data_IF_127738128965
#
_entry.id   IF_127738128965
#
_cell.length_a   1.000
_cell.length_b   1.000
_cell.length_c   1.000
_cell.angle_alpha   90.00
_cell.angle_beta   90.00
_cell.angle_gamma   90.00
#
_symmetry.space_group_name_H-M   'P 1'
#
loop_
_entity.id
_entity.type
_entity.pdbx_description
1 polymer ?
#
# COMPACT_ATOMS: atom_id res chain seq x y z
N UNK A 1 24.81 10.11 1.72
CA UNK A 1 23.76 10.27 0.70
C UNK A 1 23.23 9.73 -0.61
N UNK A 2 22.48 8.96 -1.46
CA UNK A 2 23.03 8.47 -2.58
C UNK A 2 21.89 9.59 -3.41
N UNK A 3 22.87 10.49 -4.15
CA UNK A 3 22.39 12.02 -4.99
C UNK A 3 22.66 11.79 -6.27
N UNK A 4 21.50 11.97 -7.04
CA UNK A 4 21.21 11.90 -8.95
C UNK A 4 22.48 13.04 -8.80
N UNK A 5 23.22 12.28 -9.47
CA UNK A 5 24.23 13.28 -10.32
C UNK A 5 25.29 12.73 -11.73
N UNK A 6 25.35 13.76 -12.56
CA UNK A 6 25.42 13.32 -14.00
C UNK A 6 26.49 12.20 -14.11
N UNK A 7 27.56 12.36 -13.36
CA UNK A 7 28.39 10.78 -13.46
C UNK A 7 27.50 9.55 -12.64
N UNK A 8 26.69 9.54 -11.57
CA UNK A 8 26.33 8.49 -10.85
C UNK A 8 25.52 7.99 -11.94
N UNK A 9 24.15 9.22 -12.86
CA UNK A 9 23.26 8.88 -14.13
C UNK A 9 24.03 7.78 -15.12
N UNK A 10 25.24 8.82 -15.40
CA UNK A 10 26.10 7.98 -16.59
C UNK A 10 26.92 6.65 -16.34
N UNK A 11 27.45 5.97 -15.16
CA UNK A 11 28.01 5.07 -14.54
C UNK A 11 26.56 4.23 -14.78
N UNK A 12 25.85 4.32 -14.00
CA UNK A 12 24.34 3.52 -13.68
C UNK A 12 23.88 3.23 -15.57
N UNK A 13 23.67 4.40 -16.17
CA UNK A 13 23.32 3.70 -17.47
C UNK A 13 24.35 2.71 -18.36
N UNK A 14 25.50 2.91 -17.97
CA UNK A 14 26.57 2.71 -18.94
C UNK A 14 26.23 0.68 -18.65
N UNK A 15 26.10 0.58 -17.42
CA UNK A 15 26.24 -0.79 -16.49
C UNK A 15 24.76 -1.68 -16.56
N UNK A 16 23.63 -0.99 -16.79
CA UNK A 16 22.08 -1.27 -16.39
C UNK A 16 21.83 -2.07 -17.96
N UNK A 17 22.85 -2.39 -19.01
CA UNK A 17 22.84 -3.09 -19.86
C UNK A 17 22.82 -4.35 -19.85
N UNK A 18 23.53 -4.32 -18.29
CA UNK A 18 24.09 -5.85 -17.76
C UNK A 18 22.91 -7.15 -17.24
N UNK A 19 21.92 -5.92 -16.88
CA UNK A 19 20.76 -6.79 -16.25
C UNK A 19 19.97 -6.84 -17.67
N UNK A 20 20.03 -7.10 -19.13
CA UNK A 20 18.91 -7.58 -20.11
C UNK A 20 19.03 -9.11 -20.07
N UNK A 21 18.17 -9.58 -19.87
CA UNK A 21 18.03 -11.33 -20.48
C UNK A 21 18.24 -11.44 -22.29
N UNK A 22 17.97 -10.41 -22.98
CA UNK A 22 18.14 -10.61 -23.98
C UNK A 22 19.04 -9.37 -24.91
N UNK A 23 19.79 -9.41 -25.46
CA UNK A 23 20.95 -8.29 -26.52
C UNK A 23 19.82 -7.31 -26.81
N UNK A 24 18.29 -7.02 -27.31
CA UNK A 24 17.93 -6.03 -28.03
C UNK A 24 16.63 -5.79 -27.41
N UNK A 25 16.71 -6.34 -25.59
CA UNK A 25 15.82 -5.99 -25.09
C UNK A 25 15.83 -4.89 -24.52
N UNK A 26 14.94 -3.94 -24.27
CA UNK A 26 14.68 -3.10 -23.68
C UNK A 26 14.25 -2.58 -22.27
N UNK A 27 15.21 -1.66 -21.94
CA UNK A 27 15.15 -1.50 -20.37
C UNK A 27 14.51 0.02 -20.22
N UNK A 28 13.59 -0.29 -19.33
CA UNK A 28 12.65 0.88 -19.47
C UNK A 28 12.56 1.34 -17.70
N UNK A 29 13.02 1.80 -17.31
CA UNK A 29 13.45 2.93 -15.91
C UNK A 29 12.29 3.50 -15.60
N UNK A 30 11.76 3.25 -14.63
CA UNK A 30 10.25 3.49 -14.10
C UNK A 30 10.56 4.19 -12.53
N UNK A 31 9.73 4.73 -12.32
CA UNK A 31 8.89 5.29 -10.44
C UNK A 31 9.78 6.68 -10.51
N UNK A 32 10.67 7.01 -8.92
CA UNK A 32 10.88 8.01 -8.86
C UNK A 32 11.95 8.33 -9.45
N UNK A 33 12.86 7.51 -9.88
CA UNK A 33 14.18 7.80 -10.19
C UNK A 33 14.31 8.45 -12.05
N UNK A 34 13.33 8.01 -12.69
CA UNK A 34 13.18 8.76 -14.12
C UNK A 34 12.65 10.53 -13.81
N UNK A 35 12.08 10.61 -12.99
CA UNK A 35 11.67 12.31 -13.21
C UNK A 35 12.23 13.08 -12.04
N UNK A 36 13.45 12.65 -11.11
CA UNK A 36 14.67 13.34 -10.25
C UNK A 36 15.43 14.25 -11.21
N UNK A 37 15.58 15.16 -10.46
CA UNK A 37 16.34 16.02 -11.13
C UNK A 37 18.07 15.85 -10.79
N UNK A 38 19.06 16.37 -10.83
CA UNK A 38 20.11 16.15 -10.68
C UNK A 38 20.39 17.12 -9.53
N UNK A 39 20.99 16.64 -8.18
CA UNK A 39 21.29 16.86 -7.19
C UNK A 39 19.83 16.25 -5.87
N UNK A 40 18.82 15.48 -6.57
CA UNK A 40 17.49 14.96 -5.53
C UNK A 40 18.38 13.78 -5.05
N UNK A 41 17.72 13.56 -4.00
CA UNK A 41 18.08 12.16 -3.41
C UNK A 41 17.59 10.96 -3.86
N UNK A 42 18.03 9.99 -3.93
CA UNK A 42 17.81 8.34 -4.21
C UNK A 42 17.25 7.39 -3.26
N UNK A 43 16.17 7.29 -3.46
CA UNK A 43 15.78 5.92 -2.64
C UNK A 43 16.10 4.26 -3.13
N UNK A 44 15.65 4.19 -4.70
CA UNK A 44 15.63 3.10 -4.99
C UNK A 44 15.72 3.35 -6.79
N UNK A 45 15.84 2.31 -7.74
CA UNK A 45 15.78 2.71 -8.87
C UNK A 45 14.41 1.18 -9.54
N UNK A 46 13.71 1.34 -9.99
CA UNK A 46 12.93 0.88 -10.43
C UNK A 46 13.28 0.49 -12.16
N UNK A 47 13.14 -0.69 -12.24
CA UNK A 47 13.21 -1.18 -13.76
C UNK A 47 12.14 -2.37 -14.20
N UNK A 48 11.40 -2.00 -15.30
CA UNK A 48 10.93 -2.96 -16.37
C UNK A 48 11.58 -3.75 -17.12
N UNK A 49 11.67 -4.85 -17.19
CA UNK A 49 12.44 -5.34 -18.29
C UNK A 49 10.75 -6.48 -18.98
N UNK A 50 10.63 -6.05 -20.89
CA UNK A 50 9.41 -7.01 -21.24
C UNK A 50 10.33 -8.54 -21.37
N UNK A 51 9.27 -9.52 -20.66
CA UNK A 51 10.03 -11.05 -21.63
C UNK A 51 8.67 -11.54 -21.78
N UNK A 52 9.19 -12.54 -22.32
CA UNK A 52 8.33 -14.00 -22.81
C UNK A 52 7.89 -15.27 -22.10
N UNK A 53 7.36 -15.53 -20.92
CA UNK A 53 7.85 -16.74 -20.06
C UNK A 53 7.34 -17.77 -20.86
N UNK A 54 6.77 -18.05 -21.53
CA UNK A 54 6.70 -19.11 -22.45
C UNK A 54 8.19 -18.83 -23.50
N UNK A 55 9.27 -17.86 -23.40
CA UNK A 55 10.47 -18.91 -24.13
C UNK A 55 11.21 -19.68 -23.39
N UNK A 56 11.53 -21.19 -23.77
CA UNK A 56 11.56 -21.73 -23.01
C UNK A 56 13.33 -22.27 -22.57
N UNK A 57 14.23 -20.78 -23.29
CA UNK A 57 15.50 -20.79 -23.11
C UNK A 57 15.16 -19.72 -21.72
N UNK A 58 14.00 -18.97 -21.43
CA UNK A 58 13.98 -17.36 -20.17
C UNK A 58 15.28 -18.48 -18.77
N UNK A 59 14.65 -19.37 -18.32
CA UNK A 59 15.63 -19.73 -17.25
C UNK A 59 17.12 -19.60 -17.14
N UNK A 60 17.43 -19.88 -18.62
CA UNK A 60 18.85 -20.22 -19.34
C UNK A 60 19.56 -18.71 -19.33
N UNK A 61 18.53 -17.81 -20.12
CA UNK A 61 19.20 -16.42 -20.08
C UNK A 61 18.73 -15.74 -18.73
N UNK A 62 18.54 -16.13 -16.98
CA UNK A 62 18.58 -15.57 -16.15
C UNK A 62 19.75 -16.37 -15.72
N UNK A 63 19.88 -17.35 -15.70
CA UNK A 63 21.11 -18.02 -15.29
C UNK A 63 22.47 -17.52 -15.97
N UNK A 64 22.27 -17.20 -16.84
CA UNK A 64 23.78 -16.39 -18.04
C UNK A 64 23.64 -14.98 -16.62
N UNK A 65 22.89 -14.27 -16.66
CA UNK A 65 23.15 -12.96 -15.86
C UNK A 65 23.68 -13.07 -14.62
N UNK A 66 22.94 -14.15 -13.65
CA UNK A 66 23.11 -14.00 -12.59
C UNK A 66 24.84 -14.49 -12.14
N UNK A 67 25.69 -15.86 -13.06
CA UNK A 67 26.68 -16.13 -13.01
C UNK A 67 27.62 -14.63 -13.68
N UNK A 68 27.14 -13.78 -13.98
CA UNK A 68 28.29 -12.47 -14.67
C UNK A 68 27.92 -11.37 -13.62
N UNK A 69 26.72 -11.10 -13.15
CA UNK A 69 26.45 -10.04 -12.01
C UNK A 69 27.45 -9.91 -10.89
N UNK A 70 27.27 -10.83 -10.41
CA UNK A 70 28.21 -10.84 -8.57
C UNK A 70 29.42 -10.31 -9.20
N UNK A 71 30.32 -10.11 -10.10
CA UNK A 71 31.43 -9.70 -10.49
C UNK A 71 31.42 -7.90 -10.73
N UNK A 72 30.52 -7.70 -10.29
CA UNK A 72 30.05 -5.96 -11.29
C UNK A 72 29.43 -5.18 -10.12
N UNK A 73 28.81 -3.90 -9.81
CA UNK A 73 28.53 -2.77 -9.36
C UNK A 73 27.11 -3.68 -8.72
N UNK A 74 26.14 -4.32 -9.32
CA UNK A 74 25.04 -4.97 -9.44
C UNK A 74 25.59 -6.58 -8.36
N UNK A 75 24.58 -6.49 -7.18
CA UNK A 75 24.69 -7.52 -6.26
C UNK A 75 23.70 -8.15 -6.28
N UNK A 76 22.98 -9.16 -6.83
CA UNK A 76 22.08 -10.24 -7.09
C UNK A 76 21.55 -10.68 -5.67
N UNK A 77 20.33 -10.52 -5.43
CA UNK A 77 19.64 -10.57 -3.71
C UNK A 77 19.00 -11.83 -3.90
N UNK A 78 17.92 -12.02 -4.97
CA UNK A 78 16.67 -13.02 -4.99
C UNK A 78 15.62 -12.74 -5.82
N UNK A 79 14.45 -12.98 -6.20
CA UNK A 79 13.43 -13.16 -6.85
C UNK A 79 12.60 -13.30 -5.74
N UNK A 80 12.03 -12.21 -5.80
CA UNK A 80 10.26 -12.58 -5.31
C UNK A 80 9.32 -12.97 -6.04
N UNK A 81 8.43 -14.55 -5.96
CA UNK A 81 7.63 -14.57 -6.55
C UNK A 81 6.79 -15.79 -6.22
N UNK A 82 5.54 -15.68 -6.12
CA UNK A 82 4.63 -16.88 -5.35
C UNK A 82 4.53 -16.62 -4.12
N UNK A 83 3.62 -17.71 -3.68
CA UNK A 83 3.48 -18.08 -1.90
C UNK A 83 3.01 -19.21 -2.00
N UNK A 84 3.54 -20.21 -0.98
CA UNK A 84 3.39 -21.43 -0.54
C UNK A 84 2.21 -21.65 -0.53
N UNK A 85 1.43 -22.80 -0.87
CA UNK A 85 0.31 -23.22 -0.86
C UNK A 85 -0.17 -23.45 0.67
N UNK A 86 0.27 -23.99 1.28
CA UNK A 86 -0.04 -23.91 2.45
C UNK A 86 -0.30 -22.83 3.30
N UNK A 87 0.37 -21.59 2.80
CA UNK A 87 0.14 -20.37 3.60
C UNK A 87 -1.33 -19.58 2.60
N UNK A 88 -1.67 -20.19 2.12
CA UNK A 88 -3.11 -19.50 1.30
C UNK A 88 -4.28 -19.45 2.47
N UNK A 89 -4.81 -18.34 2.35
CA UNK A 89 -5.34 -17.84 3.25
C UNK A 89 -6.83 -17.93 3.08
N UNK A 90 -8.18 -18.66 4.10
CA UNK A 90 -9.28 -18.63 4.00
C UNK A 90 -10.17 -16.93 4.06
N UNK A 91 -9.57 -15.80 3.77
CA UNK A 91 -10.29 -14.85 3.43
C UNK A 91 -9.38 -14.16 2.62
N UNK A 92 -10.27 -13.31 1.85
CA UNK A 92 -9.99 -12.48 0.73
C UNK A 92 -10.27 -10.82 0.88
N UNK A 93 -9.62 -9.68 0.98
CA UNK A 93 -9.42 -8.50 0.36
C UNK A 93 -9.17 -7.85 -0.84
N UNK A 94 -10.26 -7.17 -1.60
CA UNK A 94 -9.96 -6.74 -2.97
C UNK A 94 -9.67 -5.62 -2.94
N UNK A 95 -9.26 -4.85 -3.90
CA UNK A 95 -9.06 -3.36 -3.92
C UNK A 95 -10.23 -2.56 -4.46
N UNK A 96 -11.40 -2.80 -4.25
CA UNK A 96 -12.12 -2.36 -4.54
C UNK A 96 -13.26 -2.74 -3.20
N UNK A 97 -12.80 -2.60 -2.18
CA UNK A 97 -13.11 -2.77 -1.19
C UNK A 97 -14.09 -3.69 -0.32
N UNK A 98 -14.40 -4.80 -1.73
CA UNK A 98 -14.83 -6.42 -1.14
C UNK A 98 -14.25 -6.99 -0.09
N UNK A 99 -14.35 -8.06 0.85
CA UNK A 99 -13.93 -8.95 1.60
C UNK A 99 -14.69 -10.27 1.57
N UNK A 100 -14.17 -11.16 1.94
CA UNK A 100 -14.30 -12.36 1.99
C UNK A 100 -13.86 -12.76 3.78
N UNK A 101 -14.86 -13.58 4.53
CA UNK A 101 -13.98 -13.70 6.06
C UNK A 101 -15.58 -14.84 6.76
N UNK A 102 -15.09 -16.68 6.56
CA UNK A 102 -15.71 -17.33 7.66
C UNK A 102 -15.44 -17.49 8.85
N UNK A 103 -15.52 -17.33 10.26
CA UNK A 103 -14.97 -17.43 11.40
C UNK A 103 -15.02 -19.18 11.13
N UNK A 104 -15.47 -20.13 10.83
CA UNK A 104 -15.18 -21.44 10.87
C UNK A 104 -14.36 -21.44 10.12
N UNK A 105 -14.44 -21.46 8.69
CA UNK A 105 -13.33 -21.86 7.97
C UNK A 105 -11.90 -20.94 8.57
N UNK A 106 -11.67 -19.75 9.28
CA UNK A 106 -10.58 -19.60 9.75
C UNK A 106 -10.11 -20.52 10.60
N UNK A 107 -11.27 -20.92 12.05
CA UNK A 107 -10.43 -21.99 12.79
C UNK A 107 -10.39 -23.10 12.24
N UNK A 108 -10.80 -23.52 11.64
CA UNK A 108 -10.42 -25.12 10.47
C UNK A 108 -8.79 -25.14 10.11
N UNK A 109 -8.70 -23.55 9.39
CA UNK A 109 -7.49 -23.49 8.38
C UNK A 109 -6.42 -22.90 9.65
N UNK A 110 -6.21 -22.20 10.85
CA UNK A 110 -5.69 -22.17 11.58
C UNK A 110 -4.94 -23.24 12.64
N UNK A 111 -6.15 -24.37 12.96
CA UNK A 111 -5.70 -25.84 13.36
C UNK A 111 -4.79 -26.86 13.03
N UNK A 112 -5.44 -26.58 11.13
CA UNK A 112 -4.56 -27.16 10.22
C UNK A 112 -2.71 -26.95 10.49
N UNK A 113 -3.07 -25.47 10.17
CA UNK A 113 -1.71 -24.50 10.12
C UNK A 113 -1.19 -24.81 11.38
N UNK A 114 -1.45 -24.46 12.60
CA UNK A 114 -0.86 -24.74 14.09
C UNK A 114 0.03 -26.43 13.82
N UNK A 115 -1.08 -27.14 13.24
CA UNK A 115 -0.54 -28.66 13.51
C UNK A 115 0.62 -29.12 12.55
N UNK A 116 0.52 -28.21 11.58
CA UNK A 116 2.10 -28.58 10.32
C UNK A 116 3.21 -27.42 10.67
N UNK A 117 3.04 -27.15 12.31
CA UNK A 117 4.60 -26.50 12.38
C UNK A 117 5.12 -25.60 11.35
N UNK A 118 4.43 -24.62 10.73
CA UNK A 118 5.15 -23.93 9.15
C UNK A 118 5.58 -22.75 10.14
N UNK A 119 5.22 -22.06 11.33
CA UNK A 119 6.26 -20.84 11.53
C UNK A 119 6.36 -21.11 12.89
N UNK A 120 7.35 -20.37 13.82
CA UNK A 120 7.73 -20.78 15.51
C UNK A 120 6.18 -20.41 15.95
N UNK A 121 6.28 -21.21 17.29
CA UNK A 121 5.37 -21.08 18.26
C UNK A 121 5.00 -19.54 18.79
N UNK A 122 5.82 -18.67 19.37
CA UNK A 122 5.59 -17.50 19.62
C UNK A 122 5.02 -16.35 18.00
N UNK A 123 4.79 -17.43 17.04
CA UNK A 123 4.06 -16.62 15.49
C UNK A 123 2.20 -16.94 15.63
N UNK A 124 2.46 -18.43 16.45
CA UNK A 124 0.93 -19.11 16.63
C UNK A 124 0.39 -18.16 17.16
N UNK A 125 1.14 -17.96 18.78
CA UNK A 125 0.71 -17.03 19.64
C UNK A 125 0.06 -15.83 18.94
N UNK A 126 0.95 -14.89 18.87
CA UNK A 126 0.11 -14.03 18.19
C UNK A 126 -1.07 -13.47 17.19
N UNK A 127 -0.86 -14.84 16.35
CA UNK A 127 -2.00 -14.91 15.29
C UNK A 127 -3.26 -14.90 16.36
N UNK A 128 -2.89 -16.19 16.85
CA UNK A 128 -4.10 -16.90 17.58
C UNK A 128 -5.03 -15.28 17.99
N UNK A 129 -4.04 -14.29 18.93
CA UNK A 129 -4.99 -13.71 19.81
C UNK A 129 -5.25 -12.19 18.75
N UNK A 130 -4.86 -12.31 17.18
CA UNK A 130 -5.68 -11.75 16.42
C UNK A 130 -6.44 -11.89 15.72
N UNK A 131 -7.16 -13.48 15.63
CA UNK A 131 -7.86 -13.88 14.99
C UNK A 131 -9.05 -14.53 15.93
N UNK A 132 -8.91 -14.95 17.07
CA UNK A 132 -9.87 -15.34 18.06
C UNK A 132 -10.08 -14.28 18.95
N UNK A 133 -9.56 -13.09 19.23
CA UNK A 133 -10.28 -11.88 20.25
C UNK A 133 -11.73 -12.08 19.78
N UNK A 134 -12.62 -11.76 20.54
CA UNK A 134 -13.86 -11.03 21.07
C UNK A 134 -14.64 -10.25 19.68
N UNK A 135 -13.29 -9.43 19.62
CA UNK A 135 -13.74 -8.69 18.43
C UNK A 135 -12.56 -8.56 17.46
N UNK A 136 -12.78 -8.67 15.96
CA UNK A 136 -11.39 -8.51 15.17
C UNK A 136 -11.96 -7.60 13.92
N UNK A 137 -10.83 -7.20 13.10
CA UNK A 137 -10.77 -6.05 12.28
C UNK A 137 -10.35 -6.53 11.07
N UNK A 138 -10.16 -6.09 10.08
CA UNK A 138 -9.94 -6.20 8.71
C UNK A 138 -8.16 -5.98 8.78
N UNK A 139 -7.83 -4.97 9.49
CA UNK A 139 -6.33 -4.51 9.79
C UNK A 139 -5.72 -6.07 10.74
N UNK A 140 -6.48 -6.51 11.74
CA UNK A 140 -6.50 -7.55 12.11
C UNK A 140 -6.15 -8.69 11.34
N UNK A 141 -6.65 -8.95 10.01
CA UNK A 141 -7.12 -9.73 9.21
C UNK A 141 -5.32 -9.46 8.19
N UNK A 142 -4.94 -8.22 7.84
CA UNK A 142 -3.82 -8.19 7.34
C UNK A 142 -2.71 -7.49 8.25
N UNK A 143 -2.77 -7.46 9.17
CA UNK A 143 -1.45 -7.73 10.15
C UNK A 143 -1.01 -9.34 10.51
N UNK A 144 -1.80 -10.04 10.38
CA UNK A 144 -2.01 -11.85 10.29
C UNK A 144 -1.19 -11.93 8.35
N UNK A 145 -1.81 -11.44 7.64
CA UNK A 145 -0.62 -11.53 6.39
C UNK A 145 0.49 -11.41 6.60
N UNK A 146 0.71 -10.16 7.17
CA UNK A 146 1.93 -8.96 7.09
C UNK A 146 2.90 -10.15 7.75
N UNK A 147 2.58 -10.73 9.63
CA UNK A 147 3.37 -11.65 9.79
C UNK A 147 3.49 -13.07 9.28
N UNK A 148 2.77 -13.51 8.46
CA UNK A 148 3.04 -14.55 7.85
C UNK A 148 4.00 -14.44 6.20
N UNK A 149 3.95 -13.07 5.96
CA UNK A 149 4.92 -13.34 4.34
C UNK A 149 6.21 -13.46 4.44
N UNK A 150 6.99 -13.15 5.51
CA UNK A 150 8.22 -13.96 5.03
C UNK A 150 8.41 -14.95 5.42
N UNK A 151 7.51 -16.02 5.41
CA UNK A 151 7.20 -17.07 5.83
C UNK A 151 6.74 -17.88 4.75
N UNK A 152 5.23 -17.24 3.75
CA UNK A 152 4.62 -17.70 3.03
C UNK A 152 5.31 -17.21 1.50
N UNK A 153 6.29 -16.42 1.39
CA UNK A 153 6.80 -15.56 0.43
C UNK A 153 7.73 -16.96 -0.91
N UNK A 154 7.57 -17.17 -1.48
CA UNK A 154 8.91 -17.98 -2.29
C UNK A 154 10.16 -17.25 -3.14
N UNK A 155 10.88 -16.96 -1.69
CA UNK A 155 12.07 -16.03 -2.32
C UNK A 155 13.19 -16.74 -2.65
N UNK A 156 13.73 -16.68 -4.54
CA UNK A 156 14.41 -17.53 -5.43
C UNK A 156 15.99 -16.77 -5.16
N UNK A 157 16.65 -17.93 -4.53
CA UNK A 157 18.02 -17.42 -4.53
C UNK A 157 18.49 -17.96 -5.90
N UNK A 158 19.90 -17.52 -6.18
CA UNK A 158 20.39 -18.03 -7.40
C UNK A 158 20.52 -19.56 -6.88
N UNK A 159 21.27 -20.42 -6.16
CA UNK A 159 20.86 -21.64 -6.20
C UNK A 159 19.80 -22.31 -6.89
N UNK A 160 18.40 -21.70 -5.99
CA UNK A 160 17.28 -21.86 -6.70
C UNK A 160 17.08 -22.32 -8.30
N UNK A 161 17.35 -21.13 -8.63
CA UNK A 161 17.21 -20.48 -10.35
C UNK A 161 17.82 -21.47 -10.59
N UNK A 162 19.45 -21.60 -10.31
CA UNK A 162 20.49 -23.00 -11.22
C UNK A 162 19.63 -23.99 -11.61
N UNK A 163 19.01 -24.91 -10.13
CA UNK A 163 18.41 -26.01 -10.18
C UNK A 163 17.10 -25.94 -10.78
N UNK A 164 16.40 -24.72 -11.27
CA UNK A 164 15.25 -25.05 -11.80
C UNK A 164 13.47 -24.86 -10.90
N UNK A 165 13.98 -25.82 -10.06
CA UNK A 165 12.81 -25.19 -8.89
C UNK A 165 13.60 -25.21 -7.79
N UNK A 166 12.81 -25.23 -6.44
CA UNK A 166 12.65 -25.62 -5.14
C UNK A 166 11.50 -26.09 -4.66
N UNK A 167 12.01 -26.89 -3.90
CA UNK A 167 11.36 -27.88 -2.73
C UNK A 167 10.96 -26.58 -1.27
N UNK A 168 9.79 -27.81 -1.04
CA UNK A 168 9.05 -26.73 -0.06
C UNK A 168 8.33 -28.20 0.55
N UNK A 169 8.50 -28.63 1.72
CA UNK A 169 7.87 -29.59 2.11
C UNK A 169 7.58 -31.06 1.48
N UNK A 170 8.47 -31.07 0.60
CA UNK A 170 7.94 -32.43 -0.67
C UNK A 170 7.40 -32.08 -1.33
N UNK A 171 6.75 -30.46 -1.99
CA UNK A 171 6.49 -30.05 -2.88
C UNK A 171 7.35 -29.45 -3.87
N UNK A 172 7.43 -29.44 -5.00
CA UNK A 172 8.24 -28.80 -6.07
C UNK A 172 7.63 -27.71 -6.51
N UNK A 173 8.10 -26.14 -6.37
CA UNK A 173 7.79 -25.24 -6.70
C UNK A 173 8.47 -24.79 -8.08
N UNK A 174 8.02 -24.56 -9.31
CA UNK A 174 8.92 -24.10 -10.31
C UNK A 174 8.54 -22.72 -10.75
N UNK A 175 9.61 -21.77 -11.09
CA UNK A 175 9.43 -20.23 -11.01
C UNK A 175 8.89 -19.76 -12.33
N UNK A 176 8.95 -20.52 -13.71
CA UNK A 176 8.17 -20.38 -14.77
C UNK A 176 6.86 -20.69 -14.68
N UNK A 177 6.46 -21.57 -14.12
CA UNK A 177 4.91 -22.13 -13.71
C UNK A 177 4.23 -21.04 -13.15
N UNK A 178 4.61 -20.13 -12.36
CA UNK A 178 4.38 -19.41 -11.61
C UNK A 178 4.01 -17.86 -11.97
N UNK A 179 5.36 -17.78 -12.84
CA UNK A 179 5.08 -16.58 -13.46
C UNK A 179 3.96 -16.72 -14.57
N UNK A 180 3.85 -17.73 -15.17
CA UNK A 180 3.02 -17.98 -16.19
C UNK A 180 1.46 -17.84 -15.84
N UNK A 181 1.32 -18.15 -14.53
CA UNK A 181 0.14 -18.02 -13.72
C UNK A 181 -0.38 -16.77 -13.39
N UNK A 182 0.80 -15.75 -13.76
CA UNK A 182 0.19 -14.68 -13.29
C UNK A 182 0.44 -13.55 -11.80
N UNK A 183 1.66 -14.35 -11.47
CA UNK A 183 2.80 -14.20 -9.64
C UNK A 183 3.58 -13.03 -11.18
N UNK A 184 3.85 -11.90 -10.37
CA UNK A 184 5.11 -10.83 -10.65
C UNK A 184 6.45 -11.55 -9.99
N UNK A 185 7.21 -11.46 -11.10
CA UNK A 185 8.52 -11.83 -10.73
C UNK A 185 9.22 -10.31 -10.37
N UNK A 186 9.67 -10.27 -9.40
CA UNK A 186 10.77 -8.85 -9.10
C UNK A 186 12.44 -9.55 -8.93
N UNK A 187 13.10 -9.00 -9.59
CA UNK A 187 15.02 -9.70 -9.45
C UNK A 187 14.99 -8.46 -8.36
N UNK A 188 15.52 -8.82 -7.18
CA UNK A 188 16.14 -7.89 -6.22
C UNK A 188 17.59 -7.58 -6.51
N UNK A 189 18.09 -6.33 -6.34
CA UNK A 189 19.70 -6.43 -6.62
C UNK A 189 20.11 -4.91 -5.76
N UNK A 190 21.13 -5.13 -4.93
CA UNK A 190 22.13 -4.03 -4.63
C UNK A 190 22.77 -3.43 -5.87
N UNK A 191 23.10 -2.20 -6.12
CA UNK A 191 24.11 -1.42 -6.88
C UNK A 191 24.76 -0.69 -5.79
N UNK A 192 26.19 -1.00 -5.86
CA UNK A 192 27.11 -0.59 -4.79
C UNK A 192 27.86 0.02 -5.77
N UNK A 193 27.39 1.55 -5.44
CA UNK A 193 28.44 3.06 -6.31
C UNK A 193 29.55 3.08 -5.29
N UNK A 194 30.43 3.42 -6.41
CA UNK A 194 31.91 4.29 -5.59
C UNK A 194 32.01 5.86 -5.99
N UNK A 195 31.63 6.82 -5.00
CA UNK A 195 31.28 8.35 -5.33
C UNK A 195 32.75 8.75 -5.62
N UNK A 196 32.44 9.78 -5.82
CA UNK A 196 33.93 10.93 -6.60
C UNK A 196 35.02 10.99 -4.92
N UNK A 197 34.01 10.84 -3.92
CA UNK A 197 35.12 11.03 -2.79
C UNK A 197 35.71 9.55 -2.53
N UNK A 198 35.42 8.62 -2.99
CA UNK A 198 35.99 7.15 -3.00
C UNK A 198 34.79 6.22 -2.09
N UNK A 199 33.94 7.04 -1.73
CA UNK A 199 32.44 6.63 -0.63
C UNK A 199 31.55 5.47 -1.31
N UNK A 200 31.34 4.26 -0.63
CA UNK A 200 30.55 3.09 -0.81
C UNK A 200 29.03 3.64 -0.27
N UNK A 201 28.26 3.77 -1.49
CA UNK A 201 26.92 3.96 -1.28
C UNK A 201 25.97 2.68 -2.23
N UNK A 202 25.09 2.27 -1.56
CA UNK A 202 24.27 1.59 -1.41
C UNK A 202 22.76 2.04 -2.13
N UNK A 203 22.62 1.53 -3.29
CA UNK A 203 20.82 1.75 -4.09
C UNK A 203 20.23 0.07 -3.91
N UNK A 204 18.92 0.65 -3.43
CA UNK A 204 18.36 -1.35 -4.38
C UNK A 204 17.71 -0.68 -5.17
N UNK A 205 18.01 -1.61 -6.10
CA UNK A 205 17.14 -1.80 -8.14
C UNK A 205 16.04 -2.84 -7.90
N UNK A 206 15.55 -2.23 -8.27
CA UNK A 206 14.03 -3.83 -8.64
C UNK A 206 14.09 -3.49 -9.99
N UNK A 207 13.76 -5.10 -10.33
CA UNK A 207 14.02 -5.42 -11.93
C UNK A 207 12.46 -6.04 -11.59
N UNK A 208 11.58 -5.56 -11.99
CA UNK A 208 10.19 -6.23 -12.70
C UNK A 208 10.08 -6.75 -13.65
N UNK A 209 10.01 -8.33 -14.10
CA UNK A 209 9.89 -8.86 -15.70
C UNK A 209 8.43 -9.00 -15.74
N UNK A 210 8.28 -8.11 -17.14
CA UNK A 210 6.96 -8.07 -17.08
C UNK A 210 6.85 -8.86 -18.57
N UNK A 211 5.60 -10.12 -18.41
CA UNK A 211 5.06 -10.65 -19.57
C UNK A 211 3.76 -9.64 -19.88
N UNK A 212 3.54 -9.01 -21.52
CA UNK A 212 2.32 -8.31 -21.67
C UNK A 212 1.68 -9.08 -21.83
N UNK A 213 1.92 -10.21 -22.25
CA UNK A 213 0.68 -11.32 -22.23
C UNK A 213 -0.09 -12.10 -21.30
N UNK A 214 0.48 -11.98 -20.11
CA UNK A 214 0.08 -12.70 -18.76
C UNK A 214 -0.82 -11.08 -18.23
N UNK A 215 -2.19 -11.54 -17.85
CA UNK A 215 -2.71 -10.36 -17.07
C UNK A 215 -1.59 -10.72 -15.34
N UNK A 216 -1.20 -9.65 -15.12
CA UNK A 216 -0.79 -9.42 -13.88
C UNK A 216 -1.62 -8.98 -12.47
N UNK A 217 -2.11 -9.72 -11.23
CA UNK A 217 -2.78 -9.70 -10.13
C UNK A 217 -2.77 -8.02 -9.94
N UNK A 218 -3.89 -7.65 -9.93
CA UNK A 218 -4.06 -6.20 -9.56
C UNK A 218 -3.29 -5.77 -8.00
N UNK A 219 -2.28 -4.68 -7.76
CA UNK A 219 -1.50 -4.45 -7.09
C UNK A 219 -2.42 -4.07 -6.09
N UNK A 220 -2.08 -4.02 -4.52
CA UNK A 220 -2.94 -4.16 -3.61
C UNK A 220 -3.05 -2.71 -2.92
N UNK A 221 -3.59 -1.98 -3.63
CA UNK A 221 -3.83 -0.29 -3.11
C UNK A 221 -4.68 0.28 -2.20
N UNK A 222 -5.66 -1.00 -1.71
CA UNK A 222 -6.48 -0.77 -0.14
C UNK A 222 -5.46 -0.80 0.83
N UNK A 223 -4.85 -2.39 0.81
CA UNK A 223 -4.14 -2.54 1.99
C UNK A 223 -3.39 -1.22 2.44
N UNK A 224 -2.68 -0.59 1.43
CA UNK A 224 -2.22 0.97 2.02
C UNK A 224 -2.77 1.57 3.08
N UNK A 225 -3.90 1.86 2.74
CA UNK A 225 -5.14 2.44 2.77
C UNK A 225 -5.72 1.56 4.91
N UNK A 226 -5.94 0.67 4.93
CA UNK A 226 -6.51 -0.17 5.86
C UNK A 226 -5.04 0.19 7.18
N UNK A 227 -3.54 -0.24 6.15
CA UNK A 227 -2.17 -0.40 7.45
C UNK A 227 -2.12 1.55 7.79
N UNK A 228 -2.99 2.24 7.04
CA UNK A 228 -2.41 3.39 7.69
C UNK A 228 -1.16 4.14 7.16
N UNK A 229 -0.48 3.71 5.66
CA UNK A 229 0.28 3.66 4.92
C UNK A 229 0.43 5.04 4.51
N UNK A 230 0.44 6.25 5.18
CA UNK A 230 -0.04 7.81 4.68
C UNK A 230 0.97 8.37 4.12
N UNK A 231 2.58 7.44 3.73
CA UNK A 231 3.33 8.19 2.74
C UNK A 231 3.17 7.77 1.27
N UNK A 232 2.61 6.09 1.27
CA UNK A 232 2.26 5.56 -0.06
C UNK A 232 0.94 6.17 -0.79
N UNK A 233 0.00 6.54 0.60
CA UNK A 233 -1.49 7.03 0.19
C UNK A 233 -0.83 8.38 -0.62
N UNK A 234 -0.19 9.09 0.21
CA UNK A 234 0.21 10.67 -0.06
C UNK A 234 0.83 10.96 -1.48
N UNK A 235 1.59 10.29 -1.99
CA UNK A 235 2.61 10.07 -3.14
C UNK A 235 1.60 9.28 -4.18
N UNK A 236 0.46 8.61 -4.54
CA UNK A 236 -0.32 8.46 -5.35
C UNK A 236 -1.23 9.72 -5.86
N UNK A 237 -1.57 10.44 -4.34
CA UNK A 237 -2.34 11.80 -5.29
C UNK A 237 -1.55 12.49 -6.27
N UNK A 238 -0.22 12.34 -6.59
CA UNK A 238 1.00 12.87 -7.41
C UNK A 238 0.10 13.68 -8.88
N UNK A 239 -0.46 12.69 -9.50
CA UNK A 239 -1.06 12.88 -10.84
C UNK A 239 -2.11 13.90 -10.82
N UNK A 240 -3.01 13.58 -9.56
CA UNK A 240 -4.15 14.14 -9.53
C UNK A 240 -4.53 15.59 -8.57
N UNK A 241 -3.64 15.80 -8.42
CA UNK A 241 -3.38 17.36 -7.84
C UNK A 241 -3.20 18.22 -8.60
N UNK A 242 -4.04 19.29 -8.40
CA UNK A 242 -4.32 20.84 -9.21
C UNK A 242 -3.30 21.41 -9.50
N UNK A 243 -3.00 21.99 -10.45
CA UNK A 243 -1.86 22.72 -10.86
C UNK A 243 -1.39 23.78 -9.67
N UNK A 244 -2.13 24.74 -9.24
CA UNK A 244 -1.84 25.36 -8.20
C UNK A 244 -1.10 24.98 -6.77
N UNK A 245 -1.96 23.62 -6.67
CA UNK A 245 -1.52 23.13 -5.08
C UNK A 245 -0.33 22.35 -5.45
N UNK A 246 0.31 22.03 -6.91
CA UNK A 246 1.47 20.94 -6.84
C UNK A 246 2.91 21.86 -6.35
N UNK A 247 2.74 23.03 -5.94
CA UNK A 247 4.48 23.05 -5.58
C UNK A 247 4.07 22.84 -4.11
N UNK A 248 3.04 23.28 -2.92
CA UNK A 248 3.03 22.96 -1.87
C UNK A 248 3.10 20.99 -1.67
N UNK A 249 2.35 20.25 -2.78
CA UNK A 249 2.72 18.74 -2.84
C UNK A 249 4.13 18.69 -2.68
N UNK A 250 4.71 19.02 -3.80
CA UNK A 250 6.16 18.84 -4.06
C UNK A 250 6.91 19.29 -2.74
N UNK A 251 6.50 20.62 -1.84
CA UNK A 251 7.56 20.59 -0.78
C UNK A 251 7.24 19.89 0.39
N UNK A 252 5.74 19.25 0.45
CA UNK A 252 5.16 18.43 1.51
C UNK A 252 6.17 16.91 1.41
N UNK A 253 6.38 16.71 0.39
CA UNK A 253 7.24 15.55 0.26
C UNK A 253 8.51 15.77 0.01
N UNK A 254 9.17 16.66 -0.32
CA UNK A 254 10.67 17.27 0.60
C UNK A 254 10.99 16.79 1.66
N UNK A 255 10.30 17.57 2.50
CA UNK A 255 10.05 17.55 3.41
C UNK A 255 10.58 16.06 4.62
N UNK A 256 10.21 14.96 4.11
CA UNK A 256 10.12 13.69 4.65
C UNK A 256 11.35 12.77 3.86
N UNK A 257 11.82 13.72 2.43
CA UNK A 257 12.94 13.06 1.68
C UNK A 257 13.58 11.84 2.22
N UNK A 258 14.54 13.05 3.23
CA UNK A 258 15.34 12.61 3.68
C UNK A 258 15.61 11.26 4.91
N UNK A 259 13.84 11.05 5.66
CA UNK A 259 13.46 10.26 6.43
C UNK A 259 13.37 9.07 5.11
N UNK A 260 12.92 9.22 4.56
CA UNK A 260 12.43 8.09 3.61
C UNK A 260 13.69 7.49 2.99
N UNK A 261 14.86 8.27 2.80
CA UNK A 261 16.13 7.85 2.38
C UNK A 261 16.81 6.82 3.24
N UNK A 262 16.80 7.58 4.41
CA UNK A 262 17.14 6.72 6.14
C UNK A 262 16.56 5.10 5.96
N UNK A 263 14.92 5.26 5.89
CA UNK A 263 14.86 4.16 5.81
C UNK A 263 14.77 3.17 4.89
N UNK A 264 14.92 3.76 3.46
CA UNK A 264 15.33 2.61 2.63
C UNK A 264 16.69 2.18 2.77
N UNK A 265 17.70 2.92 3.07
CA UNK A 265 19.18 2.37 3.63
C UNK A 265 18.83 1.56 4.54
N UNK A 266 18.48 1.79 5.88
CA UNK A 266 18.30 0.68 6.77
C UNK A 266 17.43 -0.31 6.22
N UNK A 267 16.66 -0.16 5.50
CA UNK A 267 16.19 -1.67 5.17
C UNK A 267 16.45 -2.37 3.75
N UNK A 268 17.87 -1.67 3.28
CA UNK A 268 18.45 -2.11 2.44
C UNK A 268 19.82 -3.19 3.31
N UNK A 269 20.15 -2.46 4.31
CA UNK A 269 20.90 -2.92 5.26
C UNK A 269 20.58 -4.27 6.21
N UNK A 270 19.46 -4.33 6.37
CA UNK A 270 18.67 -5.42 6.99
C UNK A 270 19.10 -6.82 5.73
N UNK A 271 18.31 -6.42 4.75
CA UNK A 271 18.59 -7.57 3.30
C UNK A 271 20.17 -7.89 3.23
N UNK A 272 20.64 -6.89 3.18
CA UNK A 272 22.09 -7.44 2.69
C UNK A 272 22.82 -8.24 4.06
N UNK A 273 22.39 -8.06 5.08
CA UNK A 273 22.88 -8.47 6.35
C UNK A 273 22.12 -10.30 6.39
N UNK A 274 20.89 -10.09 5.92
CA UNK A 274 19.92 -11.38 5.78
C UNK A 274 20.24 -12.31 4.66
N UNK A 275 21.07 -11.73 3.76
CA UNK A 275 21.14 -12.79 2.52
C UNK A 275 22.52 -12.88 2.30
N UNK A 276 24.04 -12.35 2.98
CA UNK A 276 25.10 -12.24 3.03
C UNK A 276 25.77 -11.49 2.10
N UNK A 277 25.23 -10.53 1.42
CA UNK A 277 25.24 -9.97 -0.24
C UNK A 277 26.63 -9.37 -0.16
N UNK A 278 26.84 -8.96 0.61
CA UNK A 278 28.64 -7.87 1.29
C UNK A 278 28.74 -8.33 2.17
N UNK A 279 30.62 -8.29 2.04
CA UNK A 279 31.54 -8.05 3.32
C UNK A 279 30.73 -7.86 4.75
N UNK A 280 31.46 -7.69 6.02
CA UNK A 280 30.69 -7.28 6.81
C UNK A 280 31.55 -5.93 7.19
N UNK A 281 32.80 -5.84 6.76
CA UNK A 281 33.34 -4.51 6.94
C UNK A 281 32.66 -3.49 5.84
N UNK A 282 32.52 -3.63 4.88
CA UNK A 282 30.94 -2.60 3.89
C UNK A 282 29.72 -2.48 5.00
N UNK A 283 29.34 -3.38 5.25
CA UNK A 283 27.86 -3.10 6.26
C UNK A 283 28.21 -2.28 6.72
N UNK A 284 28.92 -2.61 7.61
CA UNK A 284 29.71 -1.47 9.06
C UNK A 284 29.81 0.01 8.56
N UNK A 285 30.54 0.21 7.40
CA UNK A 285 31.27 1.32 6.95
C UNK A 285 29.74 2.05 6.57
N UNK A 286 28.90 1.29 5.87
CA UNK A 286 27.49 2.22 5.63
C UNK A 286 26.31 2.36 7.00
N UNK A 287 26.73 1.72 7.64
CA UNK A 287 25.67 1.71 8.91
C UNK A 287 26.28 2.25 9.93
N UNK A 288 27.47 2.57 9.76
CA UNK A 288 28.48 3.82 10.80
C UNK A 288 27.53 5.06 9.99
N UNK A 289 28.02 5.44 8.70
CA UNK A 289 27.37 6.43 8.28
C UNK A 289 26.15 7.13 8.17
N UNK A 290 25.11 5.81 8.20
CA UNK A 290 23.77 5.98 8.23
C UNK A 290 22.92 6.73 9.71
N UNK A 291 24.00 5.96 10.77
CA UNK A 291 24.10 6.54 12.39
C UNK A 291 24.41 8.25 12.35
N UNK A 292 25.68 8.38 11.32
CA UNK A 292 26.39 9.83 11.50
C UNK A 292 25.21 10.37 11.19
N UNK A 293 24.56 10.35 9.71
CA UNK A 293 23.18 11.03 9.06
C UNK A 293 22.11 11.19 10.41
N UNK A 294 22.01 10.41 10.90
CA UNK A 294 20.52 10.09 11.71
C UNK A 294 21.22 11.23 12.94
N UNK A 295 22.04 11.16 13.60
CA UNK A 295 22.32 12.34 14.37
C UNK A 295 22.30 13.73 13.88
N UNK A 296 22.56 13.91 12.89
CA UNK A 296 22.85 15.36 12.47
C UNK A 296 21.41 15.90 12.28
N UNK A 297 20.38 14.69 11.75
CA UNK A 297 19.29 15.21 11.68
C UNK A 297 18.75 15.17 13.03
N UNK A 298 19.09 15.11 14.17
CA UNK A 298 18.45 15.06 15.43
C UNK A 298 18.07 13.75 16.04
N UNK A 299 17.99 12.70 15.29
CA UNK A 299 17.09 11.91 15.27
C UNK A 299 18.06 10.48 16.18
N UNK A 300 17.07 10.85 17.74
CA UNK A 300 17.54 10.09 19.06
C UNK A 300 17.23 8.36 19.21
N UNK A 301 18.46 7.53 18.60
CA UNK A 301 18.27 6.28 18.47
C UNK A 301 19.06 5.62 19.54
N UNK A 302 18.62 4.50 20.96
CA UNK A 302 18.79 3.50 22.05
C UNK A 302 19.04 2.55 21.88
N UNK A 303 18.41 1.86 20.45
CA UNK A 303 18.09 0.91 20.59
C UNK A 303 19.43 0.00 20.31
N UNK A 304 19.66 -1.36 20.18
CA UNK A 304 20.20 -2.55 19.63
C UNK A 304 20.55 -2.97 18.41
N UNK A 305 19.01 -2.97 17.78
CA UNK A 305 19.05 -3.94 16.52
C UNK A 305 18.53 -2.79 15.42
N UNK A 306 19.24 -2.78 14.20
CA UNK A 306 18.86 -2.26 13.03
C UNK A 306 17.38 -2.29 12.66
N UNK A 307 16.90 -3.17 12.93
CA UNK A 307 15.17 -3.75 12.71
C UNK A 307 14.74 -2.70 13.16
N UNK A 308 14.93 -2.02 14.50
CA UNK A 308 14.35 -1.32 15.67
C UNK A 308 14.24 0.30 15.00
N UNK A 309 15.44 0.93 13.98
CA UNK A 309 15.78 1.97 13.64
C UNK A 309 14.93 1.79 12.39
N UNK A 310 14.16 0.72 11.72
CA UNK A 310 13.55 0.75 10.20
C UNK A 310 12.31 0.62 10.85
N UNK A 311 11.44 0.31 11.95
CA UNK A 311 10.29 0.38 12.54
C UNK A 311 10.05 1.75 12.87
N UNK A 312 11.18 2.10 13.83
CA UNK A 312 11.19 4.10 14.05
C UNK A 312 10.94 4.82 12.83
N UNK A 313 11.63 5.13 12.07
CA UNK A 313 11.84 5.76 11.14
C UNK A 313 10.23 5.71 9.69
N UNK A 314 10.06 4.74 9.97
CA UNK A 314 8.64 3.91 9.03
C UNK A 314 7.65 4.64 10.05
N UNK A 315 7.44 4.88 11.02
CA UNK A 315 6.46 5.16 12.25
C UNK A 315 6.14 6.77 12.08
N UNK A 316 7.65 7.28 11.94
CA UNK A 316 7.88 9.11 11.93
C UNK A 316 7.65 9.38 10.54
N UNK A 317 7.60 8.52 9.21
CA UNK A 317 7.29 8.91 8.08
C UNK A 317 5.62 8.90 8.24
N UNK A 318 5.03 8.03 8.44
CA UNK A 318 3.59 8.21 8.11
C UNK A 318 2.67 8.71 8.83
N UNK A 319 3.50 9.17 10.32
CA UNK A 319 2.67 10.18 11.44
C UNK A 319 3.05 11.35 10.44
N UNK A 320 4.16 11.74 10.05
CA UNK A 320 4.27 13.24 9.25
C UNK A 320 3.19 13.53 8.09
N UNK A 321 2.53 12.40 7.31
CA UNK A 321 2.03 12.41 6.22
C UNK A 321 0.59 12.60 6.51
N UNK A 322 0.13 11.51 7.39
CA UNK A 322 -1.03 12.05 7.66
C UNK A 322 -1.99 13.09 7.39
N UNK A 323 -1.56 14.28 8.11
CA UNK A 323 -2.48 15.60 7.96
C UNK A 323 -2.16 16.59 6.45
N UNK A 324 -1.33 15.83 5.30
CA UNK A 324 -1.18 16.03 4.53
C UNK A 324 -1.89 14.99 3.73
N UNK A 325 -2.00 14.01 3.64
CA UNK A 325 -3.15 13.38 2.61
C UNK A 325 -4.85 13.58 3.35
N UNK A 326 -4.89 14.30 4.71
CA UNK A 326 -5.94 14.92 5.30
C UNK A 326 -6.28 16.22 4.22
N UNK A 327 -5.11 17.00 3.62
CA UNK A 327 -5.39 18.11 3.16
C UNK A 327 -5.42 18.27 1.64
N UNK A 328 -4.58 17.34 1.26
CA UNK A 328 -4.64 17.49 -0.61
C UNK A 328 -5.68 16.27 -0.73
N UNK A 329 -6.49 15.23 -0.48
CA UNK A 329 -7.30 15.22 -1.42
C UNK A 329 -8.24 15.82 -1.93
N UNK A 330 -8.75 16.77 -0.92
CA UNK A 330 -9.36 18.17 -1.72
C UNK A 330 -9.27 19.23 -2.40
N UNK A 331 -7.84 18.85 -2.90
CA UNK A 331 -7.31 19.68 -4.19
C UNK A 331 -6.97 18.62 -5.50
N UNK A 332 -7.35 17.44 -5.22
CA UNK A 332 -7.64 16.80 -6.29
C UNK A 332 -8.02 17.84 -7.62
N UNK A 333 -8.11 17.39 -8.81
CA UNK A 333 -8.86 18.14 -9.65
C UNK A 333 -9.95 17.89 -10.29
N UNK A 334 -10.81 18.47 -10.52
CA UNK A 334 -12.06 18.57 -10.26
C UNK A 334 -12.51 18.02 -11.98
N UNK A 335 -11.51 17.56 -12.68
CA UNK A 335 -11.86 16.43 -13.94
C UNK A 335 -11.48 15.76 -13.89
N UNK A 336 -11.29 15.12 -12.45
CA UNK A 336 -10.85 13.75 -12.18
C UNK A 336 -11.52 13.50 -10.55
N UNK A 337 -12.90 14.15 -10.82
CA UNK A 337 -14.15 13.78 -9.80
C UNK A 337 -14.08 12.54 -9.41
N UNK A 338 -14.21 11.12 -10.17
CA UNK A 338 -14.46 9.91 -10.04
C UNK A 338 -13.13 9.03 -8.83
N UNK A 339 -11.76 9.71 -9.44
CA UNK A 339 -11.13 9.40 -8.62
C UNK A 339 -10.78 10.11 -7.27
N UNK A 340 -11.44 11.44 -7.40
CA UNK A 340 -11.62 12.10 -6.11
C UNK A 340 -12.42 11.01 -4.93
N UNK A 341 -13.26 10.98 -5.70
CA UNK A 341 -14.62 9.92 -4.89
C UNK A 341 -14.22 8.76 -4.06
N UNK A 342 -13.04 8.40 -5.00
CA UNK A 342 -12.41 6.43 -5.20
C UNK A 342 -11.50 7.08 -3.84
N UNK A 343 -10.54 8.11 -3.82
CA UNK A 343 -9.60 8.40 -2.79
C UNK A 343 -10.59 8.61 -1.24
N UNK A 344 -11.31 9.32 -1.28
CA UNK A 344 -12.25 9.66 -0.19
C UNK A 344 -12.96 8.22 0.35
N UNK A 345 -13.26 7.63 -0.37
CA UNK A 345 -14.00 6.39 -0.10
C UNK A 345 -13.13 5.52 0.16
N UNK A 346 -11.98 5.66 0.19
CA UNK A 346 -11.10 4.41 -0.18
C UNK A 346 -9.99 4.84 1.56
N UNK A 347 -10.22 6.58 1.62
CA UNK A 347 -9.86 6.78 3.05
C UNK A 347 -11.05 6.88 4.25
N UNK A 348 -11.96 6.49 4.12
CA UNK A 348 -12.66 6.42 4.92
C UNK A 348 -13.18 4.74 5.44
N UNK A 349 -12.87 3.69 4.03
CA UNK A 349 -12.93 2.22 4.42
C UNK A 349 -11.88 2.34 5.28
N UNK A 350 -10.56 3.53 5.33
CA UNK A 350 -9.46 2.81 6.42
C UNK A 350 -9.94 3.21 7.50
N UNK A 351 -10.60 4.09 7.94
CA UNK A 351 -11.18 4.30 8.87
C UNK A 351 -12.18 2.95 9.42
N UNK A 352 -12.83 2.75 9.07
CA UNK A 352 -13.87 1.45 9.49
C UNK A 352 -12.99 0.07 9.23
N UNK A 353 -12.49 -0.40 8.14
CA UNK A 353 -11.50 -1.49 8.73
C UNK A 353 -10.58 -1.90 9.73
N UNK A 354 -10.69 -0.28 10.32
CA UNK A 354 -9.58 -0.91 11.65
C UNK A 354 -10.91 -0.96 12.83
N UNK A 355 -12.35 -0.69 12.65
CA UNK A 355 -13.26 -0.78 13.65
C UNK A 355 -13.12 -2.30 13.96
N UNK A 356 -13.12 -3.03 15.29
CA UNK A 356 -13.23 -3.98 16.21
C UNK A 356 -14.72 -4.39 15.70
N UNK A 357 -15.45 -5.05 15.26
CA UNK A 357 -16.74 -6.25 15.10
C UNK A 357 -16.92 -7.50 15.79
N UNK A 358 -17.35 -7.91 16.76
CA UNK A 358 -18.01 -8.85 17.07
C UNK A 358 -18.30 -10.11 15.94
N UNK A 359 -17.12 -11.38 16.34
CA UNK A 359 -17.99 -12.83 15.27
C UNK A 359 -19.20 -12.96 14.99
N UNK A 360 -19.76 -12.96 15.94
CA UNK A 360 -21.23 -12.72 15.87
C UNK A 360 -21.76 -12.15 14.63
N UNK A 361 -21.92 -10.38 14.67
CA UNK A 361 -22.07 -9.69 13.60
C UNK A 361 -21.03 -10.24 12.43
N UNK A 362 -20.42 -10.63 12.45
CA UNK A 362 -19.72 -10.84 11.19
C UNK A 362 -20.48 -11.95 10.70
N UNK A 363 -20.97 -13.17 11.08
CA UNK A 363 -21.72 -13.93 10.74
C UNK A 363 -22.69 -13.71 10.45
N UNK A 364 -23.46 -12.91 10.88
CA UNK A 364 -24.78 -12.01 10.57
C UNK A 364 -24.94 -12.12 9.19
N UNK A 365 -23.51 -10.56 9.17
CA UNK A 365 -23.78 -9.91 7.69
C UNK A 365 -23.02 -10.84 6.44
N UNK A 366 -22.44 -11.78 6.61
CA UNK A 366 -22.44 -12.24 5.35
C UNK A 366 -23.20 -13.57 5.05
N UNK A 367 -24.47 -13.70 5.96
CA UNK A 367 -25.97 -14.39 6.13
C UNK A 367 -26.31 -13.62 5.30
N UNK A 368 -26.44 -12.22 5.42
CA UNK A 368 -27.24 -11.34 4.75
C UNK A 368 -26.42 -10.83 3.35
N UNK A 369 -25.54 -11.31 2.86
CA UNK A 369 -24.77 -10.99 1.67
C UNK A 369 -23.68 -9.60 1.29
N UNK A 370 -23.29 -8.69 2.84
CA UNK A 370 -22.69 -8.29 2.62
C UNK A 370 -21.30 -7.78 1.83
N UNK A 371 -20.96 -6.85 0.67
CA UNK A 371 -20.07 -7.09 -0.11
C UNK A 371 -18.73 -7.57 0.61
N UNK A 372 -18.69 -6.79 2.02
CA UNK A 372 -17.16 -7.04 2.76
C UNK A 372 -17.93 -6.77 4.27
N UNK A 373 -18.27 -7.57 4.81
CA UNK A 373 -18.70 -8.33 6.43
C UNK A 373 -18.12 -7.29 7.29
N UNK A 374 -17.34 -7.13 7.31
CA UNK A 374 -16.44 -5.82 8.27
C UNK A 374 -16.66 -4.46 8.05
N UNK A 375 -17.31 -4.27 6.77
CA UNK A 375 -17.43 -2.95 6.38
C UNK A 375 -19.18 -2.64 6.74
N UNK A 376 -19.48 -2.03 7.60
CA UNK A 376 -21.05 -1.98 8.13
C UNK A 376 -22.04 -0.77 7.13
N UNK A 377 -21.04 -0.67 6.03
CA UNK A 377 -21.53 0.20 4.53
C UNK A 377 -21.26 -0.32 3.41
N UNK A 378 -22.22 0.11 2.77
CA UNK A 378 -21.67 -0.15 1.17
C UNK A 378 -21.53 1.25 0.03
N UNK A 379 -20.67 0.91 -0.79
CA UNK A 379 -20.61 2.40 -1.69
C UNK A 379 -21.70 3.12 -2.10
N UNK A 380 -22.63 2.68 -2.43
CA UNK A 380 -24.14 2.78 -2.31
C UNK A 380 -24.71 3.47 -1.30
N UNK A 381 -24.47 3.22 0.09
CA UNK A 381 -24.64 4.09 0.93
C UNK A 381 -24.12 4.78 1.15
N UNK A 382 -22.34 5.57 0.81
CA UNK A 382 -21.44 6.44 0.67
C UNK A 382 -21.72 7.42 -0.41
N UNK A 383 -22.33 6.64 -1.32
CA UNK A 383 -22.92 8.19 -2.75
C UNK A 383 -24.07 8.23 -2.01
N UNK A 384 -24.92 7.39 -1.76
CA UNK A 384 -26.26 8.10 -1.00
C UNK A 384 -26.03 9.74 0.10
N UNK A 385 -25.11 8.96 1.33
CA UNK A 385 -24.82 10.23 2.23
C UNK A 385 -24.03 10.97 1.02
N UNK A 386 -23.16 11.06 0.72
CA UNK A 386 -22.28 12.24 0.09
C UNK A 386 -23.29 13.09 -1.05
N UNK A 387 -24.21 12.49 -1.51
CA UNK A 387 -25.40 13.28 -2.53
C UNK A 387 -26.04 13.96 -1.60
N UNK A 388 -26.61 13.85 -0.54
CA UNK A 388 -27.46 14.35 0.55
C UNK A 388 -26.65 15.50 1.06
N UNK A 389 -25.27 15.15 1.97
CA UNK A 389 -24.69 16.49 2.68
C UNK A 389 -24.24 17.32 1.18
N UNK A 390 -24.04 16.91 -0.04
CA UNK A 390 -24.29 17.99 -0.74
C UNK A 390 -25.45 19.18 -1.12
N UNK A 391 -26.39 18.11 -1.32
CA UNK A 391 -27.77 18.66 -1.57
C UNK A 391 -28.52 19.29 -0.28
N UNK A 392 -27.86 19.07 1.14
CA UNK A 392 -28.56 20.24 2.04
C UNK A 392 -27.58 21.09 2.77
N UNK A 393 -26.21 21.47 1.69
CA UNK A 393 -25.37 22.25 2.29
C UNK A 393 -24.51 21.53 3.56
N UNK A 394 -24.69 20.29 3.74
CA UNK A 394 -23.61 19.76 4.62
C UNK A 394 -22.49 19.55 4.35
N UNK A 395 -21.51 19.15 5.36
CA UNK A 395 -20.13 18.55 4.53
C UNK A 395 -20.45 17.00 4.43
N UNK A 396 -20.29 16.86 3.49
CA UNK A 396 -20.13 15.03 3.28
C UNK A 396 -19.88 13.99 4.01
N UNK A 397 -18.77 14.32 4.81
CA UNK A 397 -18.27 13.66 5.97
C UNK A 397 -18.54 13.81 6.77
N UNK A 398 -18.75 15.66 7.87
CA UNK A 398 -19.47 15.67 8.99
C UNK A 398 -20.66 14.84 9.02
N UNK A 399 -21.77 14.49 8.09
CA UNK A 399 -22.81 13.42 7.79
C UNK A 399 -22.50 12.58 7.91
N UNK A 400 -21.63 11.61 7.24
CA UNK A 400 -21.12 10.15 7.33
C UNK A 400 -21.02 9.81 9.06
N UNK A 401 -19.79 10.76 9.17
CA UNK A 401 -19.34 10.79 10.56
C UNK A 401 -20.70 10.68 12.07
N UNK A 402 -21.87 11.09 11.44
CA UNK A 402 -22.75 11.29 12.34
C UNK A 402 -23.31 9.97 12.24
N UNK A 403 -23.71 9.83 10.66
CA UNK A 403 -24.84 8.71 10.80
C UNK A 403 -23.61 7.14 11.14
N UNK A 404 -22.57 7.64 11.39
CA UNK A 404 -21.76 6.55 12.01
C UNK A 404 -21.53 6.59 13.49
N UNK A 405 -21.52 7.51 14.08
CA UNK A 405 -22.20 7.62 15.53
C UNK A 405 -22.97 7.13 15.90
N UNK A 406 -23.99 7.36 15.25
CA UNK A 406 -25.44 7.03 15.22
C UNK A 406 -25.71 5.12 15.16
N UNK A 407 -24.93 4.90 14.36
CA UNK A 407 -24.75 3.36 13.99
C UNK A 407 -23.78 2.61 14.97
N UNK A 408 -22.94 3.34 15.70
CA UNK A 408 -22.60 2.73 16.63
C UNK A 408 -23.32 2.79 17.67
N UNK A 409 -24.12 3.91 18.13
CA UNK A 409 -24.45 4.09 19.41
C UNK A 409 -25.52 3.45 19.69
N UNK A 410 -26.66 2.92 18.44
CA UNK A 410 -27.62 2.34 18.66
C UNK A 410 -27.27 0.72 17.82
N UNK A 411 -26.29 0.17 17.61
CA UNK A 411 -25.87 -1.05 16.89
C UNK A 411 -26.75 -1.81 16.17
N UNK A 412 -26.92 -0.62 15.12
CA UNK A 412 -27.08 -0.43 13.80
C UNK A 412 -26.35 -0.72 12.28
N UNK A 413 -26.13 -1.06 11.53
CA UNK A 413 -25.73 -0.73 9.89
C UNK A 413 -25.95 0.64 9.80
N UNK A 414 -24.84 1.00 8.74
CA UNK A 414 -24.88 2.10 8.13
C UNK A 414 -26.20 2.37 7.25
N UNK A 415 -26.58 1.47 6.39
CA UNK A 415 -27.47 0.78 5.50
C UNK A 415 -28.78 1.03 6.52
N UNK A 416 -29.16 0.17 7.73
CA UNK A 416 -29.95 0.61 8.50
C UNK A 416 -30.55 2.19 8.91
N UNK A 417 -29.04 2.55 9.35
CA UNK A 417 -29.80 4.01 9.96
C UNK A 417 -29.78 5.05 8.74
N UNK A 418 -29.09 4.48 7.43
CA UNK A 418 -29.73 5.53 6.26
C UNK A 418 -31.16 5.04 6.12
N UNK A 419 -31.99 4.24 6.32
CA UNK A 419 -33.15 3.59 5.89
C UNK A 419 -33.66 3.90 6.73
N UNK A 420 -33.83 4.23 8.23
CA UNK A 420 -34.49 4.42 9.61
C UNK A 420 -34.65 5.99 9.54
N UNK A 421 -33.38 6.83 9.00
CA UNK A 421 -33.51 7.94 9.72
C UNK A 421 -33.37 9.19 8.39
N UNK A 422 -33.68 8.72 7.22
CA UNK A 422 -33.58 9.68 6.33
C UNK A 422 -34.37 8.99 5.13
N UNK A 423 -35.23 10.05 4.69
CA UNK A 423 -36.44 9.61 3.54
C UNK A 423 -36.13 9.45 2.48
N UNK A 424 -35.18 8.61 1.67
CA UNK A 424 -34.78 8.39 0.89
C UNK A 424 -35.76 8.62 -0.66
N UNK A 425 -37.45 9.32 -0.53
CA UNK A 425 -37.87 10.49 -1.06
C UNK A 425 -37.84 11.78 -1.29
N UNK A 426 -37.34 12.30 -0.32
CA UNK A 426 -37.64 13.07 -0.24
C UNK A 426 -36.64 13.86 -1.10
N UNK A 427 -36.67 14.86 -2.61
CA UNK A 427 -35.86 15.17 -3.54
C UNK A 427 -35.37 17.06 -3.31
N UNK A 428 -35.52 17.40 -2.06
CA UNK A 428 -36.12 18.68 -1.92
C UNK A 428 -34.25 19.47 -2.11
N UNK A 429 -33.89 20.02 -1.82
CA UNK A 429 -32.06 20.56 -2.42
C UNK A 429 -32.37 22.21 -1.92
N UNK A 430 -30.92 22.44 -1.15
CA UNK A 430 -30.47 23.66 -0.83
C UNK A 430 -29.65 24.44 -2.15
N UNK A 431 -29.51 25.47 -2.07
CA UNK A 431 -28.68 26.37 -3.02
C UNK A 431 -28.07 27.57 -1.92
N UNK A 432 -27.39 27.72 -1.55
CA UNK A 432 -26.68 29.47 -0.74
C UNK A 432 -26.46 30.49 -1.88
N UNK A 433 -27.42 31.41 -1.54
CA UNK A 433 -27.48 32.88 -2.13
C UNK A 433 -26.96 33.95 -1.20
N UNK A 434 -26.48 34.96 -1.68
CA UNK A 434 -25.66 36.09 -0.67
C UNK A 434 -26.72 36.30 0.51
N UNK A 435 -27.98 36.48 0.53
CA UNK A 435 -28.29 36.89 1.85
C UNK A 435 -29.42 35.40 2.42
N UNK A 436 -29.60 34.53 1.58
CA UNK A 436 -30.89 34.02 1.19
C UNK A 436 -30.36 32.30 1.03
N UNK A 437 -31.16 31.26 1.61
CA UNK A 437 -31.35 30.08 1.37
C UNK A 437 -32.42 29.57 0.00
N UNK A 438 -32.38 29.14 -0.98
CA UNK A 438 -33.38 29.04 -1.78
C UNK A 438 -33.64 27.44 -2.12
N UNK A 439 -34.72 26.79 -1.56
CA UNK A 439 -34.68 25.82 -0.98
C UNK A 439 -35.78 25.30 -3.05
N UNK A 440 -35.45 24.07 -2.97
CA UNK A 440 -36.24 23.29 -4.36
C UNK A 440 -36.51 22.10 -4.14
N UNK A 441 -37.45 21.58 -5.01
CA UNK A 441 -38.00 20.49 -5.00
C UNK A 441 -37.30 20.35 -6.59
N UNK A 442 -36.57 19.20 -6.77
CA UNK A 442 -35.86 18.84 -8.24
C UNK A 442 -35.27 20.19 -8.78
N UNK A 443 -36.09 20.58 -9.39
CA UNK A 443 -35.84 21.69 -10.25
C UNK A 443 -36.81 22.68 -10.11
N UNK A 444 -37.60 22.89 -9.08
CA UNK A 444 -38.43 23.99 -8.99
C UNK A 444 -37.94 24.83 -7.70
N UNK A 445 -37.75 25.80 -7.58
CA UNK A 445 -38.38 26.87 -6.81
C UNK A 445 -39.32 26.52 -5.63
N UNK A 446 -38.84 26.07 -4.57
CA UNK A 446 -40.36 26.08 -3.33
C UNK A 446 -40.29 27.55 -2.83
N UNK A 447 -38.87 28.00 -2.20
CA UNK A 447 -38.83 29.04 -1.77
C UNK A 447 -37.48 29.99 -1.27
N UNK A 448 -37.62 30.68 -0.82
CA UNK A 448 -36.36 31.76 -0.53
C UNK A 448 -36.58 31.85 0.63
N UNK A 449 -35.28 31.45 1.80
CA UNK A 449 -35.07 31.69 3.05
C UNK A 449 -34.19 32.60 3.92
N UNK A 450 -34.13 33.38 4.57
CA UNK A 450 -33.30 34.01 5.36
C UNK A 450 -31.84 33.15 5.85
N UNK A 451 -30.43 33.32 5.50
CA UNK A 451 -29.48 32.39 6.11
C UNK A 451 -29.98 31.74 7.18
N UNK A 452 -30.02 32.56 8.33
CA UNK A 452 -30.65 31.77 9.73
C UNK A 452 -31.21 30.72 9.84
N UNK A 453 -32.16 30.57 8.55
CA UNK A 453 -32.97 29.37 8.64
C UNK A 453 -32.49 27.73 8.28
N UNK A 454 -31.39 28.00 7.69
CA UNK A 454 -30.38 26.95 6.96
C UNK A 454 -30.20 25.43 7.93
N UNK A 455 -30.51 25.36 9.28
CA UNK A 455 -30.66 24.42 10.24
C UNK A 455 -32.19 23.85 10.15
N UNK A 456 -32.91 24.71 10.37
CA UNK A 456 -34.34 23.93 10.20
C UNK A 456 -34.66 23.25 9.36
N UNK A 457 -34.10 24.08 7.61
CA UNK A 457 -34.23 23.38 6.29
C UNK A 457 -33.93 22.56 6.32
N UNK A 458 -32.28 22.21 6.77
CA UNK A 458 -31.54 21.38 6.67
C UNK A 458 -32.73 19.81 7.50
N UNK A 459 -32.99 19.73 9.12
CA UNK A 459 -33.86 18.96 9.72
C UNK A 459 -34.69 18.90 8.73
N UNK A 460 -35.92 19.69 8.27
CA UNK A 460 -36.75 19.29 6.91
C UNK A 460 -36.58 18.33 6.28
N UNK A 461 -35.58 18.55 5.76
CA UNK A 461 -35.18 17.62 4.24
C UNK A 461 -34.69 16.14 4.71
N UNK A 462 -34.09 16.17 6.12
CA UNK A 462 -33.05 15.16 7.05
C UNK A 462 -34.61 14.07 7.09
N UNK A 463 -35.27 14.48 7.59
CA UNK A 463 -37.16 13.82 8.58
C UNK A 463 -37.80 13.74 8.06
N UNK A 464 -38.43 14.33 6.65
CA UNK A 464 -39.20 14.76 6.16
C UNK A 464 -40.37 16.12 6.98
#
# INVERSE_FOLDING_TARGET
>A
MLVKTERFNNVLLTNISQLKLYRDQQIKIVGSYNIKDYGDLLTDIDIQLTINFNDPNILLQIKNILNNIDKNMFKFMFINCGIYNEFKLPWTIDNEGSCSYEPFQVKEWFNKFKTEKLVPDSIYTIIETKLFSTTISIKNLIDVQNILLPYAQIVWLASDLLQGYKEYRGIQYFFTELTRNGELAVMEYIYRYISETGKVEICAIDVALIDKTIELSNTDELYNYYLQHWYPIFKSYKWFIRKEYFNEYKQALKHIEKLNLLYNIIHNLINIDKYKILDKEEIEKVRSETIIIMKQLNIKYQGKKISDIEKMLYDMINQNMKSNVDYFIDKIKDDNMQKKIEFQYRYLISIYGNIPITQQTLTERSILGYKCPFLGFTETDYNFLTNLGHRILIDPKLLIDCVVKISEKYNLSVADCISQFFDHKNNLSLEKSSNNIILYDSNTTIGMYPNQELKALQIRILFG
#
